data_IF_547830060917
#
_entry.id   IF_547830060917
#
_cell.length_a   1.000
_cell.length_b   1.000
_cell.length_c   1.000
_cell.angle_alpha   90.00
_cell.angle_beta   90.00
_cell.angle_gamma   90.00
#
_symmetry.space_group_name_H-M   'P 1'
#
loop_
_entity.id
_entity.type
_entity.pdbx_description
1 polymer ?
#
# COMPACT_ATOMS: atom_id res chain seq x y z
N UNK A 1 24.40 7.84 -5.06
CA UNK A 1 23.35 9.11 -5.78
C UNK A 1 22.38 8.63 -5.11
N UNK A 2 21.25 7.40 -5.44
CA UNK A 2 20.02 7.26 -5.12
C UNK A 2 19.52 7.29 -3.89
N UNK A 3 20.69 6.47 -3.13
CA UNK A 3 20.74 6.41 -1.40
C UNK A 3 20.50 7.90 -0.71
N UNK A 4 21.43 8.53 -0.80
CA UNK A 4 21.22 10.21 -0.56
C UNK A 4 20.02 10.83 -1.11
N UNK A 5 19.42 10.66 -2.41
CA UNK A 5 18.14 11.26 -2.53
C UNK A 5 17.14 10.68 -1.62
N UNK A 6 17.17 9.20 -1.93
CA UNK A 6 15.87 9.12 -1.32
C UNK A 6 15.93 8.85 0.46
N UNK A 7 17.21 9.40 1.16
CA UNK A 7 17.11 9.63 2.74
C UNK A 7 16.90 11.49 2.60
N UNK A 8 16.97 12.20 1.75
CA UNK A 8 16.53 13.15 2.01
C UNK A 8 15.13 13.40 1.17
N UNK A 9 14.60 12.55 0.44
CA UNK A 9 13.39 12.88 -0.06
C UNK A 9 12.34 11.94 -0.09
N UNK A 10 12.32 10.85 1.08
CA UNK A 10 11.66 9.58 1.11
C UNK A 10 10.22 8.89 0.54
N UNK A 11 9.04 10.34 0.85
CA UNK A 11 8.33 10.23 0.03
C UNK A 11 8.14 10.45 -1.39
N UNK A 12 9.02 10.62 -1.95
CA UNK A 12 9.19 10.85 -3.62
C UNK A 12 9.21 9.35 -4.46
N UNK A 13 7.72 9.20 -4.48
CA UNK A 13 7.35 8.01 -6.03
C UNK A 13 8.42 7.78 -6.81
N UNK A 14 8.63 8.83 -7.62
CA UNK A 14 9.24 8.83 -9.04
C UNK A 14 10.57 8.88 -8.64
N UNK A 15 11.23 9.22 -7.47
CA UNK A 15 12.58 9.10 -7.36
C UNK A 15 12.90 7.28 -6.98
N UNK A 16 11.73 7.19 -6.17
CA UNK A 16 11.61 5.27 -5.44
C UNK A 16 11.43 4.48 -7.31
N UNK A 17 11.04 4.71 -8.31
CA UNK A 17 10.99 3.63 -9.30
C UNK A 17 12.08 4.27 -10.09
N UNK A 18 12.66 5.11 -10.64
CA UNK A 18 13.87 5.08 -10.92
C UNK A 18 14.77 4.45 -10.18
N UNK A 19 14.96 4.38 -8.84
CA UNK A 19 15.81 3.67 -8.34
C UNK A 19 15.46 2.12 -8.35
N UNK A 20 13.90 2.00 -7.98
CA UNK A 20 13.77 0.00 -8.49
C UNK A 20 14.20 -0.05 -9.99
N UNK A 21 13.70 0.57 -10.62
CA UNK A 21 14.32 0.47 -12.38
C UNK A 21 16.06 0.19 -12.16
N UNK A 22 16.42 0.79 -11.96
CA UNK A 22 18.28 0.47 -12.10
C UNK A 22 17.93 -0.91 -11.15
N UNK A 23 18.07 -0.97 -10.30
CA UNK A 23 17.95 -2.47 -9.47
C UNK A 23 17.19 -3.54 -9.77
N UNK A 24 16.49 -3.33 -10.56
CA UNK A 24 16.12 -4.37 -11.87
C UNK A 24 16.75 -4.40 -12.92
N UNK A 25 17.65 -3.33 -13.62
CA UNK A 25 18.71 -3.67 -14.29
C UNK A 25 19.91 -3.89 -14.35
N UNK A 26 20.19 -3.91 -13.07
CA UNK A 26 21.10 -4.45 -12.31
C UNK A 26 21.44 -6.12 -12.42
N UNK A 27 20.17 -6.79 -11.66
CA UNK A 27 19.65 -8.26 -11.44
C UNK A 27 19.65 -8.41 -12.75
N UNK A 28 19.21 -8.21 -13.88
CA UNK A 28 18.62 -8.63 -14.94
C UNK A 28 19.99 -8.37 -15.63
N UNK A 29 21.33 -7.83 -15.68
CA UNK A 29 22.58 -7.87 -16.12
C UNK A 29 23.27 -8.99 -15.75
N UNK A 30 23.40 -9.06 -14.28
CA UNK A 30 24.34 -10.45 -13.53
C UNK A 30 23.34 -11.88 -13.49
N UNK A 31 22.47 -11.80 -14.08
CA UNK A 31 21.24 -13.04 -14.64
C UNK A 31 21.90 -12.97 -15.58
N UNK A 32 22.08 -12.48 -17.11
CA UNK A 32 22.84 -12.38 -18.02
C UNK A 32 24.34 -13.42 -17.88
N UNK A 33 25.39 -12.56 -16.89
CA UNK A 33 26.94 -12.85 -16.67
C UNK A 33 26.93 -14.29 -16.18
N UNK A 34 26.38 -14.26 -14.87
CA UNK A 34 25.99 -16.00 -14.13
C UNK A 34 25.70 -17.22 -14.49
N UNK A 35 24.62 -16.95 -15.32
CA UNK A 35 23.50 -18.02 -15.80
C UNK A 35 22.35 -18.98 -14.77
N UNK A 36 22.66 -17.79 -13.79
CA UNK A 36 21.94 -17.68 -12.22
C UNK A 36 20.45 -17.28 -12.75
N UNK A 37 19.68 -17.83 -11.59
CA UNK A 37 18.31 -16.63 -11.38
C UNK A 37 19.01 -15.96 -10.53
N UNK A 38 18.65 -14.68 -10.83
CA UNK A 38 19.12 -13.24 -10.64
C UNK A 38 18.61 -12.87 -9.46
N UNK A 39 19.30 -12.13 -8.95
CA UNK A 39 19.13 -11.23 -7.14
C UNK A 39 17.55 -11.14 -6.96
N UNK A 40 16.59 -11.94 -7.66
CA UNK A 40 14.81 -11.18 -7.22
C UNK A 40 14.98 -11.25 -5.94
N UNK A 41 15.26 -11.78 -5.26
CA UNK A 41 15.36 -11.53 -3.81
C UNK A 41 15.37 -10.08 -3.35
N UNK A 42 16.50 -9.69 -3.91
CA UNK A 42 17.52 -7.94 -2.93
C UNK A 42 16.27 -7.15 -4.30
N UNK A 43 15.87 -7.37 -5.35
CA UNK A 43 15.00 -6.38 -6.08
C UNK A 43 13.90 -6.78 -4.82
N UNK A 44 12.93 -7.59 -4.89
CA UNK A 44 11.99 -7.47 -3.66
C UNK A 44 12.25 -6.70 -2.51
N UNK A 45 13.33 -6.89 -2.25
CA UNK A 45 13.54 -6.05 -0.57
C UNK A 45 13.44 -4.69 -1.01
N UNK A 46 14.22 -4.22 -2.16
CA UNK A 46 14.06 -2.80 -2.75
C UNK A 46 12.47 -2.26 -2.87
N UNK A 47 12.16 -2.69 -3.22
CA UNK A 47 10.03 -2.73 -3.25
C UNK A 47 9.77 -2.87 -1.74
N UNK A 48 9.86 -3.57 -0.98
CA UNK A 48 9.47 -3.74 0.16
C UNK A 48 9.89 -2.35 0.90
N UNK A 49 11.02 -2.45 1.10
CA UNK A 49 11.68 -0.83 1.62
C UNK A 49 10.64 0.23 0.92
N UNK A 50 10.75 0.48 -0.42
CA UNK A 50 10.08 1.73 -1.32
C UNK A 50 8.16 1.63 -0.81
N UNK A 51 7.70 0.57 -0.35
CA UNK A 51 6.26 0.58 -0.06
C UNK A 51 6.31 0.86 1.35
N UNK A 52 7.10 0.65 1.60
CA UNK A 52 7.27 1.10 3.77
C UNK A 52 7.64 2.41 3.85
N UNK A 53 8.26 3.12 3.21
CA UNK A 53 8.50 4.46 3.24
C UNK A 53 7.66 5.49 2.60
N UNK A 54 7.16 5.33 1.35
CA UNK A 54 6.22 6.21 0.30
C UNK A 54 5.08 5.18 0.20
N UNK A 55 4.92 4.18 0.32
CA UNK A 55 3.81 3.03 -0.42
C UNK A 55 2.29 3.81 0.29
N UNK A 56 2.08 4.49 1.80
CA UNK A 56 0.99 5.22 2.22
C UNK A 56 0.63 6.65 1.62
N UNK A 57 2.04 6.91 0.99
CA UNK A 57 1.34 8.49 0.62
C UNK A 57 -0.03 8.66 -0.61
N UNK A 58 -0.95 9.13 -1.10
CA UNK A 58 -2.20 9.50 -1.99
C UNK A 58 -1.69 9.50 -2.93
N UNK A 59 -0.64 9.37 -3.44
CA UNK A 59 -0.27 9.16 -4.67
C UNK A 59 0.64 8.15 -5.37
N UNK A 60 0.77 7.02 -4.16
CA UNK A 60 1.34 6.09 -4.42
C UNK A 60 0.69 5.06 -5.15
N UNK A 61 -0.09 5.17 -5.99
CA UNK A 61 -0.71 3.91 -6.89
C UNK A 61 0.97 3.62 -8.27
N UNK A 62 1.15 4.51 -8.53
CA UNK A 62 2.11 4.39 -9.31
C UNK A 62 3.01 3.09 -8.78
N UNK A 63 3.88 3.35 -7.26
CA UNK A 63 4.59 2.59 -6.94
C UNK A 63 4.12 1.08 -7.06
N UNK A 64 2.77 1.00 -6.43
CA UNK A 64 1.83 -0.38 -6.21
C UNK A 64 2.18 -0.91 -7.49
N UNK A 65 1.24 -0.14 -8.50
CA UNK A 65 1.29 -0.90 -10.03
C UNK A 65 2.90 -1.04 -10.69
N UNK A 66 4.12 -0.96 -10.46
CA UNK A 66 4.96 -0.99 -10.47
C UNK A 66 5.56 -2.13 -9.81
N UNK A 67 4.78 -2.53 -9.13
CA UNK A 67 5.47 -3.78 -7.79
C UNK A 67 4.66 -4.92 -8.48
N UNK A 68 3.76 -4.73 -8.34
CA UNK A 68 2.44 -5.27 -8.78
C UNK A 68 2.61 -6.43 -10.26
N UNK A 69 3.44 -5.48 -11.46
CA UNK A 69 3.91 -5.69 -12.37
C UNK A 69 5.18 -6.42 -12.78
N UNK A 70 5.83 -5.76 -11.34
CA UNK A 70 6.98 -6.89 -11.41
C UNK A 70 6.73 -8.42 -10.79
N UNK A 71 6.16 -8.48 -10.17
CA UNK A 71 5.85 -9.98 -9.97
C UNK A 71 5.05 -10.82 -9.97
N UNK A 72 4.05 -10.07 -11.26
CA UNK A 72 3.49 -10.21 -12.16
C UNK A 72 4.26 -11.05 -13.54
N UNK A 73 5.36 -10.25 -14.00
CA UNK A 73 6.17 -10.55 -14.59
C UNK A 73 7.32 -11.79 -14.30
N UNK A 74 7.65 -12.01 -13.13
CA UNK A 74 8.34 -12.78 -12.18
C UNK A 74 7.47 -14.36 -11.87
N UNK A 75 6.26 -14.34 -12.07
CA UNK A 75 4.86 -15.35 -12.73
C UNK A 75 4.48 -15.94 -11.27
N UNK A 76 4.89 -14.78 -10.04
CA UNK A 76 4.36 -15.21 -8.60
C UNK A 76 3.41 -14.41 -8.13
N UNK A 77 1.98 -15.15 -8.19
CA UNK A 77 0.78 -15.13 -8.48
C UNK A 77 0.04 -14.92 -7.34
N UNK A 78 0.18 -15.57 -6.34
CA UNK A 78 0.23 -16.14 -4.88
C UNK A 78 0.67 -14.36 -4.25
N UNK A 79 1.89 -13.53 -4.87
CA UNK A 79 2.53 -12.67 -3.93
C UNK A 79 1.61 -11.29 -4.70
N UNK A 80 1.58 -11.63 -6.03
CA UNK A 80 0.46 -10.30 -6.45
C UNK A 80 -0.74 -10.57 -5.62
N UNK A 81 -1.49 -11.61 -5.26
CA UNK A 81 -2.49 -11.61 -4.40
C UNK A 81 -2.45 -11.02 -3.24
N UNK A 82 -1.75 -11.16 -2.13
CA UNK A 82 -0.92 -10.17 -1.28
C UNK A 82 -0.73 -8.89 -1.44
N UNK A 83 -0.18 -8.61 -2.39
CA UNK A 83 0.33 -7.01 -2.66
C UNK A 83 -1.09 -6.52 -2.55
N UNK A 84 -2.44 -6.86 -3.37
CA UNK A 84 -3.49 -6.28 -3.66
C UNK A 84 -4.18 -6.10 -2.38
N UNK A 85 -4.21 -6.98 -1.57
CA UNK A 85 -4.24 -7.24 -0.32
C UNK A 85 -4.05 -6.16 0.71
N UNK A 86 -2.45 -6.09 0.31
CA UNK A 86 -1.88 -4.39 1.34
C UNK A 86 -2.38 -3.47 0.31
N UNK A 87 -2.24 -3.13 -0.88
CA UNK A 87 -2.91 -2.20 -1.49
C UNK A 87 -4.09 -1.59 -1.23
N UNK A 88 -5.28 -2.57 -1.26
CA UNK A 88 -6.69 -2.29 -0.01
C UNK A 88 -6.81 -1.46 0.69
N UNK A 89 -6.12 -1.68 1.44
CA UNK A 89 -5.90 -1.27 2.97
C UNK A 89 -5.15 0.42 3.54
N UNK A 90 -4.70 0.49 2.02
CA UNK A 90 -3.94 2.34 1.97
C UNK A 90 -5.17 2.94 0.78
N UNK A 91 -5.12 4.42 1.63
CA UNK A 91 -6.49 4.94 1.38
C UNK A 91 -5.43 6.13 0.42
N UNK A 92 -5.46 5.59 -0.89
CA UNK A 92 -4.93 6.08 -2.36
C UNK A 92 -6.25 6.36 -3.36
N UNK A 93 -5.26 7.37 -4.09
CA UNK A 93 -6.57 8.12 -5.20
C UNK A 93 -6.77 6.54 -6.18
N UNK A 94 -6.12 5.31 -6.48
CA UNK A 94 -6.92 4.56 -7.39
C UNK A 94 -7.08 3.95 -6.67
N UNK A 95 -7.44 3.73 -5.27
CA UNK A 95 -8.09 2.18 -4.75
C UNK A 95 -9.38 1.74 -5.08
N UNK A 96 -10.29 2.66 -5.98
CA UNK A 96 -11.34 1.49 -6.63
C UNK A 96 -10.50 0.88 -7.48
N UNK A 97 -10.18 1.52 -8.57
CA UNK A 97 -9.61 0.57 -9.99
C UNK A 97 -8.53 -0.68 -9.16
N UNK A 98 -8.16 -0.33 -8.27
CA UNK A 98 -7.03 -1.58 -7.62
C UNK A 98 -7.64 -2.69 -7.00
N UNK A 99 -9.21 -2.17 -6.44
CA UNK A 99 -10.49 -3.61 -6.41
C UNK A 99 -10.62 -4.51 -8.01
N UNK A 100 -10.73 -3.49 -8.69
CA UNK A 100 -11.14 -4.09 -10.20
C UNK A 100 -10.03 -4.70 -10.78
N UNK A 101 -8.90 -4.58 -9.90
CA UNK A 101 -7.72 -5.39 -10.85
C UNK A 101 -7.61 -6.30 -9.75
N UNK A 102 -8.13 -6.41 -8.49
CA UNK A 102 -7.69 -7.40 -7.78
C UNK A 102 -9.09 -8.87 -7.98
N UNK A 103 -10.04 -8.63 -8.66
CA UNK A 103 -11.04 -9.20 -8.21
C UNK A 103 -11.17 -9.67 -9.78
N UNK A 104 -10.43 -9.24 -11.14
CA UNK A 104 -10.02 -9.61 -12.57
C UNK A 104 -9.16 -10.64 -12.12
N UNK A 105 -7.96 -10.69 -11.10
CA UNK A 105 -6.42 -11.79 -10.87
C UNK A 105 -7.62 -12.85 -10.26
N UNK A 106 -8.44 -12.67 -9.13
CA UNK A 106 -9.20 -14.19 -8.26
C UNK A 106 -9.90 -14.83 -9.67
N UNK A 107 -10.61 -13.78 -10.31
CA UNK A 107 -11.34 -14.47 -11.59
C UNK A 107 -10.66 -14.92 -12.84
N UNK A 108 -9.30 -14.79 -13.21
CA UNK A 108 -8.63 -15.27 -13.97
C UNK A 108 -7.71 -16.42 -13.44
N UNK A 109 -7.48 -17.25 -12.33
CA UNK A 109 -6.71 -17.55 -11.50
C UNK A 109 -7.64 -18.43 -10.52
N UNK A 110 -6.50 -19.92 -10.42
CA UNK A 110 -7.17 -21.14 -9.45
C UNK A 110 -6.33 -20.86 -7.57
N UNK A 111 -7.95 -20.78 -7.39
CA UNK A 111 -7.73 -20.34 -5.58
C UNK A 111 -6.47 -21.03 -5.46
N UNK A 112 -6.30 -22.07 -5.17
CA UNK A 112 -5.14 -22.84 -5.13
C UNK A 112 -4.15 -22.17 -4.98
N UNK A 113 -3.59 -21.51 -6.77
CA UNK A 113 -2.43 -20.39 -6.85
C UNK A 113 -2.21 -19.51 -6.55
N UNK A 114 -3.57 -19.32 -5.95
CA UNK A 114 -3.51 -17.37 -5.02
C UNK A 114 -3.00 -17.54 -3.57
N UNK A 115 -3.61 -19.06 -3.09
CA UNK A 115 -3.55 -18.74 -1.32
C UNK A 115 -2.52 -19.71 -1.41
N UNK A 116 -2.40 -19.48 0.29
CA UNK A 116 -1.42 -20.36 0.87
C UNK A 116 -2.25 -21.65 1.29
N UNK A 117 -1.66 -22.93 0.75
CA UNK A 117 -2.36 -24.01 1.14
C UNK A 117 -3.15 -24.23 2.38
N UNK A 118 -2.66 -23.89 3.41
CA UNK A 118 -3.22 -23.57 4.84
C UNK A 118 -4.96 -22.83 4.50
N UNK A 119 -4.71 -21.54 4.00
CA UNK A 119 -5.95 -21.17 3.84
C UNK A 119 -6.83 -21.13 2.99
N UNK A 120 -6.18 -22.52 1.55
CA UNK A 120 -6.71 -22.79 0.54
C UNK A 120 -7.97 -24.14 1.57
N UNK A 121 -6.90 -24.38 2.12
CA UNK A 121 -7.68 -25.57 2.80
C UNK A 121 -9.09 -25.21 3.81
N UNK A 122 -8.99 -24.30 4.16
CA UNK A 122 -9.22 -23.07 5.84
C UNK A 122 -11.16 -23.07 5.11
N UNK A 123 -10.42 -22.51 3.73
CA UNK A 123 -11.83 -22.06 2.69
C UNK A 123 -13.01 -22.89 2.39
N UNK A 124 -11.60 -24.13 1.54
CA UNK A 124 -12.41 -25.29 0.90
C UNK A 124 -13.75 -26.19 1.92
N UNK A 125 -12.99 -25.97 2.88
CA UNK A 125 -13.79 -26.45 4.07
C UNK A 125 -14.85 -26.10 4.50
N UNK A 126 -14.70 -24.73 4.73
CA UNK A 126 -16.08 -23.74 4.84
C UNK A 126 -17.35 -23.82 4.14
N UNK A 127 -16.50 -23.94 2.57
CA UNK A 127 -17.33 -23.72 1.79
C UNK A 127 -18.08 -25.12 1.33
N UNK A 128 -17.57 -26.60 1.45
CA UNK A 128 -18.11 -27.57 1.85
C UNK A 128 -19.20 -27.90 2.61
N UNK A 129 -18.78 -27.18 4.35
CA UNK A 129 -19.66 -27.29 5.57
C UNK A 129 -21.24 -26.91 5.38
N UNK A 130 -21.14 -25.18 4.28
CA UNK A 130 -21.99 -24.73 4.16
C UNK A 130 -22.86 -25.48 3.05
N UNK A 131 -22.31 -25.63 1.71
CA UNK A 131 -23.07 -26.12 0.80
C UNK A 131 -23.39 -27.43 1.15
N UNK A 132 -22.98 -28.16 1.79
CA UNK A 132 -23.87 -29.60 2.62
C UNK A 132 -24.95 -28.96 3.18
N UNK A 133 -25.13 -27.78 4.35
CA UNK A 133 -26.27 -27.22 4.59
C UNK A 133 -27.07 -26.56 3.27
N UNK A 134 -27.06 -26.12 2.87
CA UNK A 134 -27.29 -25.98 1.50
C UNK A 134 -28.32 -26.65 0.63
N UNK A 135 -27.41 -27.90 0.56
CA UNK A 135 -28.11 -28.64 -0.72
C UNK A 135 -27.29 -28.50 -2.42
N UNK A 136 -26.38 -27.51 -2.05
CA UNK A 136 -25.87 -27.13 -3.64
C UNK A 136 -24.74 -27.37 -3.93
N UNK A 137 -23.68 -28.40 -2.97
CA UNK A 137 -22.45 -29.35 -2.75
C UNK A 137 -22.38 -30.51 -2.47
N UNK A 138 -21.48 -31.30 -3.42
CA UNK A 138 -21.91 -32.95 -2.48
C UNK A 138 -20.94 -32.37 -1.28
N UNK A 139 -21.68 -33.43 -0.33
CA UNK A 139 -21.26 -33.86 1.10
C UNK A 139 -19.71 -34.33 0.91
N UNK A 140 -19.44 -33.73 2.14
CA UNK A 140 -17.69 -34.24 2.74
C UNK A 140 -17.70 -36.07 2.76
N UNK A 141 -18.54 -36.50 3.20
CA UNK A 141 -18.71 -38.00 2.90
C UNK A 141 -18.33 -38.41 1.98
N UNK A 142 -18.43 -38.23 0.43
CA UNK A 142 -18.19 -38.55 -0.47
C UNK A 142 -16.91 -38.54 -1.15
N UNK A 143 -15.98 -37.97 -0.01
CA UNK A 143 -14.14 -38.24 -0.51
C UNK A 143 -14.20 -39.34 -0.56
N UNK A 144 -13.10 -39.56 -1.41
CA UNK A 144 -12.67 -41.37 -1.85
C UNK A 144 -11.77 -41.42 -1.02
N UNK A 145 -11.71 -42.90 -0.08
CA UNK A 145 -10.68 -42.78 1.27
C UNK A 145 -9.85 -42.96 0.63
N UNK A 146 -8.59 -42.13 0.83
CA UNK A 146 -7.01 -42.45 0.77
C UNK A 146 -6.67 -41.17 -0.30
N UNK A 147 -7.52 -39.95 -0.77
CA UNK A 147 -6.64 -39.07 -0.90
C UNK A 147 -6.69 -38.16 -0.20
N UNK A 148 -5.52 -37.27 0.11
CA UNK A 148 -4.91 -36.23 0.71
C UNK A 148 -5.90 -34.93 0.56
N UNK A 149 -6.78 -34.93 0.98
CA UNK A 149 -7.42 -33.22 1.44
C UNK A 149 -6.63 -31.79 0.71
N UNK A 150 -4.90 -32.56 0.29
CA UNK A 150 -4.10 -30.92 -0.32
C UNK A 150 -4.18 -31.37 -1.56
N UNK A 151 -4.47 -33.08 -2.11
CA UNK A 151 -4.23 -33.47 -3.47
C UNK A 151 -5.67 -33.16 -4.21
N UNK A 152 -6.42 -33.74 -3.87
CA UNK A 152 -7.74 -33.45 -4.36
C UNK A 152 -8.18 -32.11 -4.99
N UNK A 153 -8.44 -32.70 -6.33
CA UNK A 153 -8.64 -31.03 -6.83
C UNK A 153 -10.27 -30.86 -6.93
N UNK A 154 -10.32 -29.41 -6.26
CA UNK A 154 -12.09 -28.69 -5.95
C UNK A 154 -12.41 -28.78 -7.52
N UNK A 155 -13.98 -28.89 -7.08
CA UNK A 155 -14.67 -29.18 -8.28
C UNK A 155 -14.89 -27.69 -8.42
N UNK A 156 -14.91 -27.09 -9.96
CA UNK A 156 -15.10 -25.85 -10.99
C UNK A 156 -15.99 -24.83 -9.59
N UNK A 157 -17.32 -25.97 -9.45
CA UNK A 157 -18.48 -24.84 -8.41
C UNK A 157 -17.84 -24.91 -7.26
N UNK A 158 -16.91 -25.57 -6.40
CA UNK A 158 -16.36 -25.09 -5.39
C UNK A 158 -14.81 -24.00 -5.56
N UNK A 159 -14.23 -24.30 -6.63
CA UNK A 159 -13.72 -23.07 -6.97
C UNK A 159 -14.54 -21.63 -6.97
N UNK A 160 -15.37 -21.70 -7.69
CA UNK A 160 -16.09 -20.55 -8.16
C UNK A 160 -17.04 -20.05 -6.76
N UNK A 161 -16.94 -20.63 -5.46
CA UNK A 161 -17.27 -20.28 -4.28
C UNK A 161 -16.42 -19.85 -3.90
N UNK A 162 -15.29 -20.88 -3.76
CA UNK A 162 -14.18 -19.68 -2.79
C UNK A 162 -13.58 -19.06 -3.42
N UNK A 163 -13.43 -18.64 -4.75
CA UNK A 163 -13.49 -16.80 -5.42
C UNK A 163 -14.33 -16.16 -5.12
N UNK A 164 -15.44 -16.81 -4.75
CA UNK A 164 -16.71 -15.22 -4.60
C UNK A 164 -16.32 -15.05 -2.90
N UNK A 165 -15.59 -15.94 -1.74
CA UNK A 165 -15.50 -15.36 -0.58
C UNK A 165 -14.29 -14.93 -1.18
N UNK A 166 -13.21 -15.05 -1.64
CA UNK A 166 -12.14 -14.05 -1.93
C UNK A 166 -12.26 -12.77 -2.38
N UNK A 167 -13.35 -12.32 -2.94
CA UNK A 167 -13.94 -11.63 -3.47
C UNK A 167 -14.67 -10.52 -2.72
N UNK A 168 -15.34 -11.22 -1.13
CA UNK A 168 -16.44 -10.70 -0.31
C UNK A 168 -15.32 -10.00 0.05
N UNK A 169 -13.92 -11.18 1.15
CA UNK A 169 -12.89 -10.13 1.61
C UNK A 169 -11.87 -9.25 0.90
N UNK A 170 -12.00 -9.21 -0.23
CA UNK A 170 -11.30 -7.69 -0.80
C UNK A 170 -12.39 -6.51 -0.48
N UNK A 171 -13.60 -7.02 -0.85
CA UNK A 171 -14.49 -5.73 -0.69
C UNK A 171 -14.86 -5.10 0.16
N UNK A 172 -14.26 -6.21 1.93
CA UNK A 172 -14.43 -6.00 2.92
C UNK A 172 -13.33 -5.08 3.39
N UNK A 173 -12.47 -5.46 2.78
CA UNK A 173 -11.30 -4.50 3.47
C UNK A 173 -11.01 -3.46 2.21
N UNK A 174 -11.53 -2.97 1.28
CA UNK A 174 -11.88 -2.05 0.54
C UNK A 174 -12.76 -0.72 1.04
N UNK A 175 -14.09 -1.51 1.47
CA UNK A 175 -15.07 -0.55 2.22
C UNK A 175 -14.51 0.24 3.62
N UNK A 176 -13.94 -0.03 4.39
CA UNK A 176 -12.97 0.50 5.24
C UNK A 176 -12.17 1.46 4.49
N UNK A 177 -11.55 1.12 4.06
CA UNK A 177 -10.69 2.00 3.12
C UNK A 177 -10.93 3.29 2.63
N UNK A 178 -11.88 2.50 1.58
CA UNK A 178 -12.91 3.63 0.51
C UNK A 178 -13.62 4.95 1.61
N UNK A 179 -14.38 4.23 3.21
CA UNK A 179 -14.57 5.59 4.08
C UNK A 179 -13.59 6.27 4.41
N UNK A 180 -12.37 6.11 4.75
CA UNK A 180 -11.17 6.87 4.63
C UNK A 180 -11.06 7.69 3.79
N UNK A 181 -10.72 7.15 2.80
CA UNK A 181 -10.29 7.90 1.14
C UNK A 181 -11.32 9.22 1.45
N UNK A 182 -12.75 8.75 1.31
CA UNK A 182 -13.71 9.47 0.97
C UNK A 182 -13.37 11.22 2.19
N UNK A 183 -13.04 10.63 3.27
CA UNK A 183 -12.82 12.04 3.84
C UNK A 183 -12.00 12.77 3.98
N UNK A 184 -10.78 12.09 3.11
CA UNK A 184 -9.14 12.93 2.55
C UNK A 184 -9.62 13.13 1.10
N UNK A 185 -10.29 12.75 0.40
CA UNK A 185 -10.96 13.63 -0.90
C UNK A 185 -10.79 15.19 -0.74
N UNK A 186 -11.65 15.55 -0.37
CA UNK A 186 -12.06 17.17 -0.40
C UNK A 186 -10.91 17.67 -0.22
N UNK A 187 -9.86 17.27 0.90
CA UNK A 187 -8.50 18.49 1.05
C UNK A 187 -7.59 17.50 -0.02
N UNK A 188 -7.29 16.71 -0.11
CA UNK A 188 -6.55 15.84 -1.81
C UNK A 188 -6.85 17.23 -2.97
N UNK A 189 -8.10 17.27 -3.25
CA UNK A 189 -8.72 17.78 -4.55
C UNK A 189 -8.33 19.36 -4.56
N UNK A 190 -8.28 19.42 -3.47
CA UNK A 190 -7.57 20.80 -2.82
C UNK A 190 -6.18 21.32 -3.29
N UNK A 191 -5.28 20.40 -3.07
CA UNK A 191 -3.64 20.55 -3.30
C UNK A 191 -3.88 20.55 -4.89
N UNK A 192 -3.60 22.05 -5.07
CA UNK A 192 -3.54 22.03 -6.84
C UNK A 192 -1.85 22.11 -7.21
N UNK A 193 -0.81 22.27 -6.21
CA UNK A 193 0.21 22.40 -5.89
C UNK A 193 1.00 21.73 -5.08
N UNK A 194 1.78 20.42 -5.05
CA UNK A 194 2.01 19.15 -4.08
C UNK A 194 3.23 19.31 -4.23
N UNK A 195 4.39 20.39 -4.98
CA UNK A 195 5.75 20.56 -5.33
C UNK A 195 5.81 22.39 -4.66
N UNK A 196 7.46 22.12 -4.38
CA UNK A 196 8.13 23.20 -3.60
C UNK A 196 8.39 24.22 -5.19
N UNK A 197 8.17 25.50 -4.52
CA UNK A 197 8.35 26.80 -5.62
C UNK A 197 8.35 27.83 -4.72
N UNK A 198 9.48 28.97 -5.27
CA UNK A 198 9.89 29.90 -4.60
C UNK A 198 8.38 31.33 -4.70
N UNK A 199 7.75 30.73 -5.53
CA UNK A 199 6.36 32.10 -5.71
C UNK A 199 5.01 31.62 -4.23
N UNK A 200 4.85 32.06 -3.80
CA UNK A 200 3.95 31.94 -2.67
C UNK A 200 2.40 31.24 -3.28
N UNK A 201 2.51 30.68 -2.46
CA UNK A 201 0.93 29.99 -1.85
C UNK A 201 0.18 30.68 -2.55
N UNK A 202 -1.20 30.86 -2.87
CA UNK A 202 -2.22 31.11 -2.44
C UNK A 202 -3.04 30.70 -1.37
N UNK A 203 -3.46 32.17 -0.30
CA UNK A 203 -4.22 31.74 0.62
C UNK A 203 -5.22 30.28 0.75
N UNK A 204 -5.86 30.73 -0.36
CA UNK A 204 -6.48 28.97 -0.17
C UNK A 204 -5.88 27.98 -0.05
N UNK A 205 -4.88 27.70 -0.68
CA UNK A 205 -3.86 26.09 -0.66
C UNK A 205 -3.60 26.25 1.03
N UNK A 206 -2.66 27.80 1.61
CA UNK A 206 -2.65 27.77 2.98
C UNK A 206 -3.55 27.01 4.22
N UNK A 207 -4.62 27.18 3.74
CA UNK A 207 -5.84 27.26 4.84
C UNK A 207 -6.31 25.55 4.39
N UNK A 208 -6.53 25.39 3.09
CA UNK A 208 -6.67 24.04 2.93
C UNK A 208 -5.34 22.98 3.05
N UNK A 209 -4.01 23.15 3.68
CA UNK A 209 -3.50 22.65 4.38
C UNK A 209 -3.68 22.42 5.65
N UNK A 210 -3.81 23.39 6.59
CA UNK A 210 -4.04 24.11 8.03
C UNK A 210 -5.31 22.60 8.19
N UNK A 211 -6.59 22.99 7.40
CA UNK A 211 -7.47 21.92 7.33
C UNK A 211 -7.27 20.91 7.73
N UNK A 212 -6.61 20.10 6.98
CA UNK A 212 -6.40 19.07 6.59
C UNK A 212 -5.49 18.23 7.36
N UNK A 213 -4.80 19.17 8.01
CA UNK A 213 -3.51 18.56 9.03
C UNK A 213 -4.16 18.28 10.25
N UNK A 214 -5.43 19.59 10.60
CA UNK A 214 -6.14 19.52 12.06
C UNK A 214 -7.01 18.60 12.04
N UNK A 215 -7.47 18.15 10.40
CA UNK A 215 -8.26 17.01 10.39
C UNK A 215 -7.53 15.71 10.84
N UNK A 216 -6.49 15.47 10.30
CA UNK A 216 -5.93 14.29 10.46
C UNK A 216 -5.34 14.27 11.98
N UNK A 217 -5.06 15.20 12.45
CA UNK A 217 -4.77 15.03 14.12
C UNK A 217 -5.72 14.27 14.97
N UNK A 218 -7.10 15.18 14.39
CA UNK A 218 -8.40 14.96 14.99
C UNK A 218 -8.77 13.37 14.81
N UNK A 219 -8.64 12.96 13.63
CA UNK A 219 -9.02 11.67 13.24
C UNK A 219 -8.30 10.37 13.60
N UNK A 220 -7.01 10.62 13.68
CA UNK A 220 -5.70 9.65 14.21
C UNK A 220 -5.71 9.56 15.49
N UNK A 221 -5.89 10.66 16.35
CA UNK A 221 -6.41 10.52 17.88
C UNK A 221 -7.11 9.89 18.21
N UNK A 222 -7.90 8.90 17.22
CA UNK A 222 -9.29 8.17 17.78
C UNK A 222 -8.55 7.22 18.31
N UNK A 223 -9.44 6.39 18.91
CA UNK A 223 -8.86 4.84 19.11
C UNK A 223 -8.41 3.65 17.97
N UNK A 224 -7.16 3.67 17.76
CA UNK A 224 -7.07 2.24 16.92
C UNK A 224 -6.24 3.33 15.46
N UNK A 225 -6.05 4.73 15.86
CA UNK A 225 -5.26 5.68 14.73
C UNK A 225 -4.07 5.24 14.26
N UNK A 226 -3.77 5.53 13.15
CA UNK A 226 -2.21 5.18 13.51
C UNK A 226 -1.76 6.75 12.77
N UNK A 227 -0.54 7.12 13.72
CA UNK A 227 -0.25 8.49 13.79
C UNK A 227 0.79 8.44 12.95
N UNK A 228 1.38 7.53 12.14
CA UNK A 228 2.59 7.51 10.90
C UNK A 228 1.73 8.44 10.29
N UNK A 229 0.27 7.93 9.85
CA UNK A 229 -0.45 8.66 8.56
C UNK A 229 -0.39 10.38 8.72
N UNK A 230 -0.67 11.30 10.03
CA UNK A 230 -0.38 12.33 10.43
C UNK A 230 0.95 12.88 10.05
N UNK A 231 2.04 12.27 10.43
CA UNK A 231 3.52 12.00 9.77
C UNK A 231 3.90 12.68 8.66
N UNK A 232 3.30 11.54 7.79
CA UNK A 232 3.21 11.42 5.85
C UNK A 232 2.17 13.29 5.70
N UNK A 233 1.10 13.43 6.65
CA UNK A 233 0.58 14.34 5.71
C UNK A 233 1.34 15.41 6.10
N UNK A 234 2.30 15.72 7.20
CA UNK A 234 3.04 16.71 7.59
C UNK A 234 4.56 16.75 6.61
N UNK A 235 5.03 15.56 5.89
CA UNK A 235 5.92 15.46 5.24
C UNK A 235 5.58 16.27 3.82
N UNK A 236 4.65 15.62 3.40
CA UNK A 236 3.97 16.39 1.92
C UNK A 236 3.78 17.69 1.91
N UNK A 237 3.51 18.00 3.40
CA UNK A 237 2.93 20.08 3.45
C UNK A 237 3.63 20.33 3.23
N UNK A 238 4.90 19.78 4.03
CA UNK A 238 6.77 20.89 4.26
C UNK A 238 7.13 21.08 2.82
N UNK A 239 6.82 20.19 1.81
CA UNK A 239 7.22 19.93 0.63
C UNK A 239 6.61 21.22 -0.08
N UNK A 240 5.53 21.23 0.17
CA UNK A 240 4.79 22.41 -0.75
C UNK A 240 5.19 23.79 0.18
N UNK A 241 4.74 23.58 1.47
CA UNK A 241 4.64 24.85 2.32
C UNK A 241 6.32 25.18 2.82
N UNK A 242 7.15 24.55 2.43
CA UNK A 242 8.57 24.75 3.41
C UNK A 242 8.90 26.25 3.90
N UNK A 243 8.53 27.25 2.85
CA UNK A 243 8.71 28.40 3.05
C UNK A 243 8.01 29.12 4.28
N UNK A 244 7.18 28.49 4.46
CA UNK A 244 6.10 29.09 6.06
C UNK A 244 6.41 28.51 7.24
N UNK A 245 6.85 29.06 7.69
CA UNK A 245 7.25 28.79 9.26
C UNK A 245 5.92 28.18 10.51
N UNK A 246 4.64 28.49 9.92
CA UNK A 246 3.74 28.08 10.82
C UNK A 246 3.52 26.58 10.54
N UNK A 247 3.92 26.48 9.09
CA UNK A 247 3.55 24.85 9.62
C UNK A 247 4.90 23.94 10.36
N UNK A 248 6.40 24.68 9.95
CA UNK A 248 7.05 23.94 10.96
C UNK A 248 7.10 24.01 12.56
N UNK A 249 6.24 24.80 12.64
CA UNK A 249 6.15 25.12 14.24
C UNK A 249 5.25 24.25 14.79
N UNK A 250 3.84 24.00 13.85
CA UNK A 250 3.02 23.67 14.04
C UNK A 250 3.36 21.62 14.00
N UNK A 251 4.33 21.56 13.15
CA UNK A 251 4.95 19.82 13.59
C UNK A 251 6.15 19.47 14.63
N UNK A 252 6.34 20.47 14.43
CA UNK A 252 7.25 20.73 16.24
C UNK A 252 6.81 20.17 17.70
N UNK A 253 5.66 21.42 17.23
CA UNK A 253 4.98 20.76 18.62
C UNK A 253 4.22 19.90 18.83
N UNK A 254 3.36 19.46 17.71
CA UNK A 254 2.69 18.21 17.50
C UNK A 254 4.15 17.01 18.01
N UNK A 255 5.28 17.10 17.37
CA UNK A 255 6.01 15.64 18.11
C UNK A 255 6.45 15.97 19.54
N UNK A 256 6.55 17.31 20.25
CA UNK A 256 6.30 17.96 21.72
C UNK A 256 5.39 17.29 22.08
N UNK A 257 4.38 17.39 21.71
CA UNK A 257 3.19 16.79 22.62
C UNK A 257 2.99 15.39 22.86
N UNK A 258 3.61 15.04 22.10
CA UNK A 258 4.25 13.21 21.93
C UNK A 258 5.50 12.87 22.78
N UNK A 259 6.05 13.71 23.82
CA UNK A 259 7.47 13.39 24.23
C UNK A 259 8.71 13.02 23.48
N UNK A 260 8.41 12.96 21.68
CA UNK A 260 9.35 12.85 21.17
C UNK A 260 9.88 13.92 20.88
N UNK A 261 10.82 13.87 21.86
CA UNK A 261 12.00 15.16 21.84
C UNK A 261 12.97 15.37 20.31
N UNK A 262 13.53 14.02 20.57
CA UNK A 262 14.16 13.89 18.90
C UNK A 262 13.78 14.00 18.00
N UNK A 263 12.65 13.74 17.35
CA UNK A 263 11.97 14.10 16.09
C UNK A 263 11.58 15.57 16.06
N UNK A 264 10.91 15.89 17.07
CA UNK A 264 10.80 17.54 17.43
C UNK A 264 12.20 18.29 17.36
N UNK A 265 13.53 17.95 17.92
CA UNK A 265 14.47 18.85 17.66
C UNK A 265 15.11 18.42 16.10
N UNK A 266 14.83 17.11 15.24
CA UNK A 266 15.43 16.81 13.79
C UNK A 266 14.40 17.77 12.93
N UNK A 267 13.05 18.35 13.48
CA UNK A 267 12.44 18.64 12.31
C UNK A 267 13.00 20.73 12.76
N UNK A 268 13.50 21.05 13.75
CA UNK A 268 13.01 22.27 14.15
C UNK A 268 14.55 22.68 13.36
N UNK A 269 15.76 21.56 13.54
CA UNK A 269 16.89 21.72 12.34
C UNK A 269 16.52 22.01 11.32
N UNK A 270 16.07 21.15 10.73
CA UNK A 270 15.77 21.06 9.11
C UNK A 270 15.12 22.78 9.12
N UNK A 271 14.14 22.85 9.67
CA UNK A 271 12.89 24.19 9.51
C UNK A 271 14.30 25.57 9.24
N UNK A 272 15.59 25.49 10.71
CA UNK A 272 16.73 26.67 10.24
C UNK A 272 17.54 26.83 9.10
N UNK A 273 17.55 25.15 9.06
CA UNK A 273 18.61 25.62 7.78
C UNK A 273 17.82 25.82 6.21
N UNK A 274 16.28 25.31 6.46
CA UNK A 274 15.42 25.86 5.04
C UNK A 274 15.35 27.24 5.61
N UNK A 275 15.01 27.91 6.16
CA UNK A 275 14.22 28.74 6.29
C UNK A 275 15.41 30.44 6.44
N UNK A 276 16.46 30.11 7.22
CA UNK A 276 17.54 30.98 7.86
C UNK A 276 18.54 31.25 7.01
N UNK A 277 18.62 30.35 5.91
CA UNK A 277 19.67 30.40 4.78
C UNK A 277 18.88 30.72 3.19
#
# INVERSE_FOLDING_TARGET
MFEQGLKAIPLSVDLWIHFLNHQCAIAAAEEMESGGSGNLHVVRQSYERAVTECGREWRSDKLWDHYVKWETEAGEVARVYQLYKRILKVPTQGAAHNLELAEALVKANSPKDLLPTDKFLALRKEVLERGSLTGTLPSAAEAIPGEDDATAMASEEENEAIRAKMVIELKAIYSETEARSKLRWKYEEGIKRPYFHVKPLERGQLKNWQDYLDFMKVEMAKEGGDLTEVEIIYERCLIACALYEEFWMDYVSWWESRKDLEEADRCARIFFFTCVT
#
